data_IF_488500569229
#
_entry.id   IF_488500569229
#
_cell.length_a   1.000
_cell.length_b   1.000
_cell.length_c   1.000
_cell.angle_alpha   90.00
_cell.angle_beta   90.00
_cell.angle_gamma   90.00
#
_symmetry.space_group_name_H-M   'P 1'
#
loop_
_entity.id
_entity.type
_entity.pdbx_description
1 polymer ?
#
# COMPACT_ATOMS: atom_id res chain seq x y z
N UNK A 1 -37.70 -5.05 54.20
CA UNK A 1 -36.77 -3.86 53.54
C UNK A 1 -35.57 -4.46 52.97
N UNK A 2 -34.77 -5.10 53.56
CA UNK A 2 -33.20 -5.87 53.41
C UNK A 2 -33.25 -6.87 52.37
N UNK A 3 -34.39 -7.85 52.04
CA UNK A 3 -34.39 -8.47 51.06
C UNK A 3 -34.56 -7.73 49.85
N UNK A 4 -35.70 -6.82 49.77
CA UNK A 4 -36.18 -6.08 48.44
C UNK A 4 -34.39 -5.44 47.94
N UNK A 5 -33.82 -4.85 48.87
CA UNK A 5 -32.22 -3.84 48.38
C UNK A 5 -31.61 -5.20 47.76
N UNK A 6 -31.46 -6.24 48.43
CA UNK A 6 -30.64 -7.71 48.30
C UNK A 6 -31.08 -7.76 46.37
N UNK A 7 -32.49 -8.27 46.01
CA UNK A 7 -33.18 -8.38 45.11
C UNK A 7 -33.04 -7.36 44.09
N UNK A 8 -33.16 -5.94 44.50
CA UNK A 8 -33.08 -4.59 43.31
C UNK A 8 -31.16 -4.92 43.21
N UNK A 9 -30.29 -4.64 44.19
CA UNK A 9 -28.95 -4.96 43.96
C UNK A 9 -28.05 -6.06 43.18
N UNK A 10 -29.15 -6.97 43.15
CA UNK A 10 -28.43 -8.10 42.54
C UNK A 10 -29.06 -8.59 40.58
N UNK A 11 -30.25 -8.05 40.88
CA UNK A 11 -30.71 -7.50 39.29
C UNK A 11 -29.55 -6.55 38.43
N UNK A 12 -29.63 -5.24 39.26
CA UNK A 12 -28.91 -4.46 38.72
C UNK A 12 -26.98 -4.98 38.61
N UNK A 13 -26.39 -5.49 39.17
CA UNK A 13 -25.17 -5.78 39.04
C UNK A 13 -25.45 -7.22 37.58
N UNK A 14 -26.25 -7.89 37.85
CA UNK A 14 -26.60 -8.47 37.01
C UNK A 14 -26.24 -8.61 35.06
N UNK A 15 -27.06 -7.14 35.08
CA UNK A 15 -27.84 -6.22 33.90
C UNK A 15 -26.37 -5.90 33.65
N UNK A 16 -25.29 -4.85 34.42
CA UNK A 16 -24.11 -4.54 34.67
C UNK A 16 -23.45 -5.65 33.54
N UNK A 17 -23.38 -6.84 34.49
CA UNK A 17 -22.54 -7.78 33.88
C UNK A 17 -22.67 -8.14 32.80
N UNK A 18 -23.83 -7.83 32.03
CA UNK A 18 -24.44 -8.92 31.18
C UNK A 18 -24.06 -8.21 29.73
N UNK A 19 -24.36 -6.36 29.86
CA UNK A 19 -23.85 -5.10 29.52
C UNK A 19 -22.36 -5.20 29.24
N UNK A 20 -21.76 -5.27 30.10
CA UNK A 20 -20.46 -5.13 29.85
C UNK A 20 -19.57 -6.60 29.38
N UNK A 21 -20.28 -7.79 29.28
CA UNK A 21 -20.14 -9.25 28.91
C UNK A 21 -20.46 -9.02 26.91
N UNK A 22 -21.09 -8.07 27.12
CA UNK A 22 -22.01 -8.11 25.51
C UNK A 22 -21.23 -7.17 24.31
N UNK A 23 -20.39 -5.74 25.30
CA UNK A 23 -19.57 -5.05 24.45
C UNK A 23 -18.49 -5.58 24.24
N UNK A 24 -17.63 -6.33 25.34
CA UNK A 24 -16.58 -6.79 25.29
C UNK A 24 -16.42 -7.81 24.15
N UNK A 25 -17.45 -8.48 23.75
CA UNK A 25 -17.41 -9.36 23.02
C UNK A 25 -17.76 -9.17 21.38
N UNK A 26 -18.33 -7.82 21.68
CA UNK A 26 -18.91 -6.79 20.46
C UNK A 26 -17.17 -6.18 20.13
N UNK A 27 -16.24 -5.76 21.07
CA UNK A 27 -14.84 -5.43 20.77
C UNK A 27 -14.13 -6.29 19.93
N UNK A 28 -14.13 -7.82 20.83
CA UNK A 28 -13.56 -9.02 20.51
C UNK A 28 -13.45 -9.04 18.90
N UNK A 29 -15.07 -9.18 18.69
CA UNK A 29 -15.22 -9.57 17.42
C UNK A 29 -15.09 -8.55 16.03
N UNK A 30 -15.39 -7.47 16.57
CA UNK A 30 -14.83 -6.21 15.61
C UNK A 30 -13.09 -6.02 15.49
N UNK A 31 -12.17 -6.31 16.71
CA UNK A 31 -10.92 -6.67 16.18
C UNK A 31 -10.59 -8.08 15.30
N UNK A 32 -11.13 -8.92 15.61
CA UNK A 32 -10.92 -10.19 15.10
C UNK A 32 -11.70 -10.28 13.63
N UNK A 33 -12.12 -9.13 12.74
CA UNK A 33 -13.40 -9.26 12.01
C UNK A 33 -12.72 -9.53 10.85
N UNK A 34 -11.57 -9.25 10.44
CA UNK A 34 -10.54 -10.04 9.24
C UNK A 34 -10.70 -8.99 8.53
N UNK A 35 -11.97 -8.43 8.14
CA UNK A 35 -12.24 -7.91 6.64
C UNK A 35 -11.44 -6.36 6.76
N UNK A 36 -11.08 -5.69 7.80
CA UNK A 36 -10.13 -4.86 7.80
C UNK A 36 -8.97 -5.05 7.79
N UNK A 37 -8.20 -6.34 8.30
CA UNK A 37 -7.14 -6.62 7.46
C UNK A 37 -7.07 -6.92 6.10
N UNK A 38 -8.19 -7.88 5.40
CA UNK A 38 -8.14 -7.91 4.02
C UNK A 38 -8.11 -6.60 3.39
N UNK A 39 -9.01 -5.95 4.26
CA UNK A 39 -8.86 -4.73 2.97
C UNK A 39 -7.58 -3.51 3.08
N UNK A 40 -7.15 -3.81 4.33
CA UNK A 40 -5.82 -3.25 4.39
C UNK A 40 -4.55 -3.90 3.34
N UNK A 41 -4.67 -4.85 3.09
CA UNK A 41 -3.80 -6.15 2.51
C UNK A 41 -4.22 -6.03 1.35
N UNK A 42 -5.07 -5.57 0.50
CA UNK A 42 -6.52 -5.16 -0.59
C UNK A 42 -5.35 -3.87 -0.88
N UNK A 43 -5.62 -2.67 -0.25
CA UNK A 43 -5.22 -1.63 -0.57
C UNK A 43 -3.54 -1.57 -0.53
N UNK A 44 -2.96 -2.25 0.33
CA UNK A 44 -1.49 -2.84 0.16
C UNK A 44 -1.19 -3.16 -1.01
N UNK A 45 -1.72 -4.03 -1.85
CA UNK A 45 -1.14 -4.81 -2.98
C UNK A 45 -1.66 -3.97 -4.22
N UNK A 46 -2.71 -3.27 -4.01
CA UNK A 46 -3.04 -2.19 -4.84
C UNK A 46 -1.95 -0.98 -5.11
N UNK A 47 -1.71 -0.46 -4.04
CA UNK A 47 -0.11 0.04 -3.74
C UNK A 47 1.00 -0.16 -4.54
N UNK A 48 1.51 -1.44 -4.17
CA UNK A 48 2.81 -2.26 -4.27
C UNK A 48 2.54 -2.39 -5.89
N UNK A 49 1.79 -3.22 -6.88
CA UNK A 49 1.20 -3.14 -7.98
C UNK A 49 1.36 -2.04 -8.92
N UNK A 50 0.75 -0.90 -8.79
CA UNK A 50 0.51 0.12 -9.03
C UNK A 50 2.06 0.39 -9.43
N UNK A 51 3.28 0.66 -8.47
CA UNK A 51 4.64 1.00 -8.34
C UNK A 51 5.33 -0.27 -9.05
N UNK A 52 5.05 -1.30 -9.24
CA UNK A 52 5.23 -2.48 -9.74
C UNK A 52 5.40 -1.98 -11.30
N UNK A 53 4.40 -1.86 -11.27
CA UNK A 53 3.87 -1.36 -13.42
C UNK A 53 4.26 0.13 -13.51
N UNK A 54 4.26 0.85 -13.10
CA UNK A 54 4.63 2.02 -13.25
C UNK A 54 6.70 1.65 -13.52
N UNK A 55 6.75 0.84 -12.64
CA UNK A 55 8.70 0.69 -12.81
C UNK A 55 8.69 -0.20 -14.17
N UNK A 56 7.66 -0.90 -14.19
CA UNK A 56 7.82 -1.39 -16.10
C UNK A 56 7.71 -0.33 -17.11
N UNK A 57 6.43 0.32 -17.33
CA UNK A 57 6.03 1.01 -17.73
C UNK A 57 7.46 2.16 -18.26
N UNK A 58 8.00 2.53 -16.87
CA UNK A 58 9.64 3.13 -17.03
C UNK A 58 10.62 2.37 -18.28
N UNK A 59 10.69 1.29 -17.80
CA UNK A 59 11.77 0.72 -18.39
C UNK A 59 10.91 0.14 -19.92
N UNK A 60 9.94 -0.43 -20.04
CA UNK A 60 9.58 -0.27 -21.69
C UNK A 60 9.34 1.23 -22.62
N UNK A 61 9.43 2.20 -21.96
CA UNK A 61 9.70 3.40 -22.33
C UNK A 61 10.91 3.38 -22.96
N UNK A 62 12.01 3.14 -21.74
CA UNK A 62 13.44 3.37 -21.61
C UNK A 62 13.96 2.50 -22.63
N UNK A 63 14.03 1.16 -23.15
CA UNK A 63 13.76 0.32 -23.69
C UNK A 63 13.36 0.45 -25.41
N UNK A 64 12.20 1.58 -25.56
CA UNK A 64 11.65 1.73 -26.79
C UNK A 64 10.58 0.49 -27.23
N UNK A 65 10.53 -0.54 -26.61
CA UNK A 65 9.28 -1.15 -26.00
C UNK A 65 7.77 -0.80 -26.41
N UNK A 66 7.82 0.64 -26.10
CA UNK A 66 6.90 1.33 -26.22
C UNK A 66 7.06 2.65 -27.08
N UNK A 67 6.28 2.83 -27.81
CA UNK A 67 6.51 4.22 -28.62
C UNK A 67 5.78 5.52 -28.07
N UNK A 68 6.39 6.54 -28.00
CA UNK A 68 6.01 7.68 -27.41
C UNK A 68 4.16 8.05 -27.86
N UNK A 69 4.15 7.42 -29.23
CA UNK A 69 3.14 8.25 -29.32
C UNK A 69 1.43 6.74 -28.49
N UNK A 70 2.11 5.68 -28.18
CA UNK A 70 1.38 4.90 -27.48
C UNK A 70 0.75 5.15 -26.21
N UNK A 71 2.38 5.93 -25.77
CA UNK A 71 2.30 6.17 -24.57
C UNK A 71 0.99 7.54 -24.10
N UNK A 72 1.38 8.45 -24.76
CA UNK A 72 0.71 9.66 -24.67
C UNK A 72 -0.80 9.18 -24.98
N UNK A 73 -1.25 8.42 -25.91
CA UNK A 73 -2.67 7.84 -25.88
C UNK A 73 -3.25 6.83 -25.18
N UNK A 74 -2.26 6.43 -23.93
CA UNK A 74 -2.97 5.43 -23.01
C UNK A 74 -3.09 6.27 -21.85
N UNK A 75 -4.20 6.11 -21.55
CA UNK A 75 -4.90 6.36 -20.24
C UNK A 75 -4.47 5.98 -18.92
N UNK A 76 -4.00 4.75 -19.17
CA UNK A 76 -3.38 4.03 -17.78
C UNK A 76 -2.02 4.61 -17.74
N UNK A 77 -1.11 4.64 -19.09
CA UNK A 77 0.27 5.38 -18.92
C UNK A 77 0.47 6.52 -18.18
N UNK A 78 -0.72 7.28 -18.00
CA UNK A 78 -0.44 8.86 -17.68
C UNK A 78 -1.08 8.49 -16.30
N UNK A 79 -1.61 7.75 -15.80
CA UNK A 79 -2.40 7.95 -14.56
C UNK A 79 -1.83 6.98 -13.56
N UNK A 80 -0.22 5.35 -14.28
CA UNK A 80 0.26 4.85 -13.35
C UNK A 80 1.58 5.44 -13.53
N UNK A 81 2.14 6.02 -14.71
CA UNK A 81 3.52 6.18 -14.66
C UNK A 81 3.98 7.32 -14.14
N UNK A 82 3.36 7.71 -13.13
CA UNK A 82 3.87 9.19 -12.18
C UNK A 82 4.42 8.52 -10.82
N UNK A 83 3.60 7.35 -10.57
CA UNK A 83 3.73 6.83 -9.14
C UNK A 83 5.16 6.31 -8.97
N UNK A 84 5.67 5.69 -9.62
CA UNK A 84 6.95 5.37 -9.61
C UNK A 84 8.25 6.23 -9.08
N UNK A 85 8.26 7.41 -10.44
CA UNK A 85 8.83 8.39 -9.73
C UNK A 85 8.08 9.26 -8.39
N UNK A 86 7.07 9.15 -8.34
CA UNK A 86 6.93 9.96 -6.48
C UNK A 86 6.67 9.23 -5.57
N UNK A 87 7.15 8.02 -5.96
CA UNK A 87 7.69 7.18 -4.70
C UNK A 87 8.99 6.92 -4.45
N UNK A 88 9.72 7.37 -5.62
CA UNK A 88 11.16 7.40 -5.15
C UNK A 88 11.50 8.77 -4.64
N UNK A 89 11.06 10.26 -4.93
CA UNK A 89 10.96 11.08 -4.54
C UNK A 89 10.89 11.20 -3.12
N UNK A 90 9.88 10.46 -2.72
CA UNK A 90 9.16 10.36 -1.19
C UNK A 90 10.30 9.52 -0.47
N UNK A 91 10.38 8.47 -0.69
CA UNK A 91 11.53 7.87 0.20
C UNK A 91 12.72 8.42 -0.57
N UNK A 92 13.27 9.03 -1.63
CA UNK A 92 14.68 10.27 -1.24
C UNK A 92 14.46 11.41 -0.20
N UNK A 93 13.23 11.79 0.15
CA UNK A 93 12.99 12.84 0.65
C UNK A 93 13.08 12.37 2.20
N UNK A 94 13.16 11.32 2.53
CA UNK A 94 13.41 10.63 3.80
C UNK A 94 14.89 9.68 4.22
N UNK A 95 15.33 8.60 2.93
CA UNK A 95 16.71 8.29 3.31
C UNK A 95 17.43 8.98 1.88
N UNK A 96 18.02 9.28 2.55
CA UNK A 96 19.33 10.17 1.35
C UNK A 96 19.76 9.46 0.48
N UNK A 97 19.99 8.03 0.77
CA UNK A 97 20.98 7.11 0.15
C UNK A 97 20.43 6.98 -0.63
N UNK A 98 18.95 6.58 -1.27
CA UNK A 98 18.22 6.30 -2.14
C UNK A 98 18.18 7.05 -3.65
N UNK A 99 18.79 8.51 -3.02
CA UNK A 99 18.41 9.85 -3.85
C UNK A 99 19.09 9.22 -5.45
N UNK A 100 20.38 8.96 -4.96
CA UNK A 100 20.99 8.55 -6.48
C UNK A 100 21.36 7.53 -6.71
N UNK A 101 20.90 6.07 -6.23
CA UNK A 101 20.74 4.94 -6.86
C UNK A 101 20.47 4.60 -7.93
N UNK A 102 19.21 5.53 -8.43
CA UNK A 102 18.33 5.19 -9.57
C UNK A 102 19.01 6.18 -11.16
N UNK A 103 20.06 6.38 -10.24
CA UNK A 103 20.89 7.40 -11.53
C UNK A 103 22.15 6.28 -11.70
N UNK A 104 22.35 5.71 -10.59
CA UNK A 104 23.46 4.72 -10.98
C UNK A 104 23.32 3.84 -12.12
N UNK A 105 21.86 3.37 -12.15
CA UNK A 105 21.08 2.40 -12.65
C UNK A 105 20.63 2.37 -13.97
N UNK A 106 20.47 4.38 -14.26
CA UNK A 106 20.51 5.08 -15.28
C UNK A 106 21.50 4.72 -16.19
N UNK A 107 22.65 4.92 -15.46
CA UNK A 107 24.13 5.32 -16.52
C UNK A 107 24.67 3.86 -16.40
N UNK A 108 24.13 3.09 -15.89
CA UNK A 108 24.95 0.71 -16.22
C UNK A 108 23.83 0.62 -17.40
N UNK A 109 22.76 0.98 -17.15
CA UNK A 109 21.85 0.80 -18.55
C UNK A 109 22.34 1.44 -19.98
N UNK A 110 22.40 2.72 -19.62
CA UNK A 110 23.01 3.32 -20.66
C UNK A 110 24.41 3.08 -21.12
N UNK A 111 25.34 2.56 -20.36
CA UNK A 111 26.49 2.04 -21.28
C UNK A 111 26.39 0.79 -21.10
N UNK A 112 25.61 0.12 -20.81
CA UNK A 112 25.07 -1.76 -21.41
C UNK A 112 24.80 -1.29 -22.96
N UNK A 113 23.64 -0.90 -23.00
CA UNK A 113 23.17 -0.45 -24.27
C UNK A 113 24.53 -0.04 -25.59
N UNK A 114 25.26 0.99 -24.89
CA UNK A 114 26.52 1.34 -25.82
C UNK A 114 27.56 0.37 -26.06
N UNK A 115 27.94 -0.45 -25.58
CA UNK A 115 28.77 -1.92 -25.25
C UNK A 115 28.09 -2.66 -26.46
N UNK A 116 26.81 -2.69 -26.51
CA UNK A 116 25.62 -3.90 -27.21
C UNK A 116 25.73 -3.12 -29.04
N UNK A 117 25.82 -1.73 -28.77
CA UNK A 117 25.91 -0.56 -30.17
C UNK A 117 27.30 -0.79 -30.60
N UNK A 118 28.71 -1.34 -30.03
CA UNK A 118 29.85 -1.44 -30.57
C UNK A 118 30.52 -2.32 -30.68
N UNK A 119 29.10 -3.45 -30.64
CA UNK A 119 29.68 -5.01 -31.06
C UNK A 119 28.98 -5.39 -31.77
N UNK A 120 28.02 -5.09 -32.49
CA UNK A 120 27.41 -5.69 -33.98
C UNK A 120 27.80 -4.25 -35.24
#
# INVERSE_FOLDING_TARGET
LPVLSFIIVFIVVVLLIRLGANLLQKSVEAVMMGWANRLGGIIFYIAIYTIVYSILLFYATQLKLLTPETAEKSIVYGVIAPWGPALIDAIGAVLPFFKDMFKELEDFFESGAQQLQQTA
#
